data_IF_660491371579
#
_entry.id   IF_660491371579
#
_cell.length_a   1.000
_cell.length_b   1.000
_cell.length_c   1.000
_cell.angle_alpha   90.00
_cell.angle_beta   90.00
_cell.angle_gamma   90.00
#
_symmetry.space_group_name_H-M   'P 1'
#
loop_
_entity.id
_entity.type
_entity.pdbx_description
1 polymer ?
#
# COMPACT_ATOMS: atom_id res chain seq x y z
N UNK A 1 14.58 40.70 -27.09
CA UNK A 1 12.85 39.88 -27.04
C UNK A 1 13.13 38.61 -27.18
N UNK A 2 13.41 37.81 -28.13
CA UNK A 2 13.58 36.52 -28.39
C UNK A 2 14.12 35.69 -26.59
N UNK A 3 14.89 36.11 -26.01
CA UNK A 3 15.42 35.67 -24.77
C UNK A 3 14.74 35.64 -24.13
N UNK A 4 13.94 36.54 -23.69
CA UNK A 4 12.88 36.81 -22.87
C UNK A 4 11.35 36.39 -22.90
N UNK A 5 11.04 36.03 -24.36
CA UNK A 5 10.22 35.27 -25.11
C UNK A 5 10.64 33.79 -24.75
N UNK A 6 11.92 33.27 -24.72
CA UNK A 6 12.53 32.30 -24.69
C UNK A 6 12.02 31.86 -22.96
N UNK A 7 12.50 32.65 -22.18
CA UNK A 7 12.14 32.25 -20.67
C UNK A 7 11.05 32.01 -20.38
N UNK A 8 10.30 33.13 -21.11
CA UNK A 8 8.56 32.72 -20.35
C UNK A 8 8.11 31.79 -20.59
N UNK A 9 7.98 31.15 -22.68
CA UNK A 9 7.73 29.64 -22.62
C UNK A 9 8.19 28.53 -21.57
N UNK A 10 9.95 28.81 -21.73
CA UNK A 10 10.29 27.89 -20.69
C UNK A 10 9.19 27.52 -19.34
N UNK A 11 9.26 28.80 -18.82
CA UNK A 11 8.17 28.71 -17.30
C UNK A 11 7.06 27.65 -17.89
N UNK A 12 6.48 28.58 -18.77
CA UNK A 12 5.13 28.02 -18.98
C UNK A 12 4.68 26.70 -19.24
N UNK A 13 6.37 26.08 -19.58
CA UNK A 13 6.02 24.55 -19.76
C UNK A 13 6.22 23.58 -18.56
N UNK A 14 7.41 24.31 -17.66
CA UNK A 14 7.62 24.14 -16.38
C UNK A 14 6.46 23.64 -15.13
N UNK A 15 5.45 24.30 -15.48
CA UNK A 15 4.36 25.12 -14.97
C UNK A 15 3.53 24.13 -15.05
N UNK A 16 3.19 23.64 -16.45
CA UNK A 16 1.98 23.09 -17.08
C UNK A 16 2.36 21.43 -16.58
N UNK A 17 3.60 21.46 -16.49
CA UNK A 17 4.23 20.05 -16.61
C UNK A 17 3.98 19.45 -14.88
N UNK A 18 4.19 20.31 -13.69
CA UNK A 18 4.06 20.17 -12.33
C UNK A 18 2.55 20.10 -12.38
N UNK A 19 1.92 20.95 -12.87
CA UNK A 19 0.12 20.66 -12.55
C UNK A 19 -0.30 20.01 -13.42
N UNK A 20 0.27 19.12 -14.33
CA UNK A 20 0.16 17.80 -14.66
C UNK A 20 0.36 16.30 -13.64
N UNK A 21 1.15 16.42 -13.21
CA UNK A 21 1.68 15.96 -12.33
C UNK A 21 1.21 16.09 -11.03
N UNK A 22 0.37 16.83 -10.13
CA UNK A 22 -0.12 17.33 -9.08
C UNK A 22 -1.53 16.25 -8.69
N UNK A 23 -2.00 16.30 -9.54
CA UNK A 23 -3.20 15.76 -9.38
C UNK A 23 -2.75 14.16 -8.89
N UNK A 24 -2.24 13.69 -9.95
CA UNK A 24 -1.93 12.38 -10.01
C UNK A 24 -1.04 11.20 -8.11
N UNK A 25 -0.61 12.93 -7.73
CA UNK A 25 0.18 12.23 -6.14
C UNK A 25 -1.42 12.94 -5.34
N UNK A 26 -2.16 14.06 -5.45
CA UNK A 26 -3.08 13.94 -4.30
C UNK A 26 -4.35 12.78 -5.00
N UNK A 27 -4.30 12.18 -6.19
CA UNK A 27 -5.54 11.17 -6.09
C UNK A 27 -4.84 10.11 -4.95
N UNK A 28 -3.36 9.72 -5.21
CA UNK A 28 -3.30 8.63 -4.41
C UNK A 28 -3.12 8.94 -2.92
N UNK A 29 -2.95 9.87 -2.50
CA UNK A 29 -2.53 9.75 -1.29
C UNK A 29 -3.81 9.86 -0.42
N UNK A 30 -4.95 10.39 -1.22
CA UNK A 30 -6.30 10.36 -1.23
C UNK A 30 -6.96 9.06 -0.94
N UNK A 31 -6.70 8.25 -2.14
CA UNK A 31 -6.76 6.29 -1.91
C UNK A 31 -6.44 5.94 -0.95
N UNK A 32 -4.97 6.41 -0.51
CA UNK A 32 -4.36 5.20 0.72
C UNK A 32 -5.07 6.02 1.61
N UNK A 33 -4.96 7.53 1.93
CA UNK A 33 -5.79 7.37 2.88
C UNK A 33 -7.10 7.43 4.12
N UNK A 34 -8.08 6.66 2.37
CA UNK A 34 -9.39 6.27 2.75
C UNK A 34 -9.08 4.78 3.02
N UNK A 35 -8.24 3.66 2.62
CA UNK A 35 -7.80 2.45 2.90
C UNK A 35 -7.15 2.70 4.24
N UNK A 36 -6.62 3.92 4.99
CA UNK A 36 -6.23 3.51 6.42
C UNK A 36 -7.41 3.96 7.01
N UNK A 37 -8.38 5.00 6.96
CA UNK A 37 -9.59 5.15 7.71
C UNK A 37 -10.46 4.26 7.74
N UNK A 38 -10.33 3.20 6.69
CA UNK A 38 -11.57 2.75 6.38
C UNK A 38 -10.99 1.24 6.82
N UNK A 39 -9.78 0.51 7.22
CA UNK A 39 -8.81 -0.50 7.00
C UNK A 39 -8.14 -0.35 8.35
N UNK A 40 -7.85 -1.17 8.93
CA UNK A 40 -6.38 -1.14 9.96
C UNK A 40 -7.25 -0.29 11.21
N UNK A 41 -8.25 -0.10 11.50
CA UNK A 41 -9.02 0.05 12.88
C UNK A 41 -8.95 -0.62 13.62
N UNK A 42 -8.90 -2.45 13.54
CA UNK A 42 -8.84 -3.18 14.31
C UNK A 42 -7.58 -3.95 14.54
N UNK A 43 -6.37 -3.80 13.61
CA UNK A 43 -5.40 -4.10 13.67
C UNK A 43 -4.35 -3.12 14.34
N UNK A 44 -3.16 -3.62 15.23
CA UNK A 44 -2.62 -2.91 15.69
C UNK A 44 -1.46 -2.31 15.16
N UNK A 45 -0.62 -1.59 15.59
CA UNK A 45 0.50 -1.27 14.73
C UNK A 45 1.45 -2.27 14.27
N UNK A 46 1.54 -3.02 15.93
CA UNK A 46 2.78 -4.17 15.70
C UNK A 46 2.22 -5.06 14.67
N UNK A 47 0.49 -5.35 14.75
CA UNK A 47 0.69 -6.35 13.82
C UNK A 47 0.52 -5.97 12.32
N UNK A 48 0.61 -5.21 12.21
CA UNK A 48 0.42 -4.45 10.52
C UNK A 48 2.04 -4.36 10.20
N UNK A 49 2.77 -4.20 10.94
CA UNK A 49 4.40 -4.19 10.60
C UNK A 49 5.01 -5.30 10.85
N UNK A 50 4.22 -6.66 11.47
CA UNK A 50 4.51 -7.93 10.81
C UNK A 50 4.62 -8.77 9.96
N UNK A 51 2.92 -8.00 9.93
CA UNK A 51 2.50 -8.95 8.52
C UNK A 51 3.14 -8.28 7.04
N UNK A 52 3.25 -6.84 7.15
CA UNK A 52 3.74 -6.23 5.64
C UNK A 52 5.45 -6.70 6.29
N UNK A 53 6.24 -7.28 6.80
CA UNK A 53 7.73 -7.80 7.27
C UNK A 53 7.34 -9.23 6.66
N UNK A 54 6.31 -9.91 7.41
CA UNK A 54 6.25 -11.11 6.34
C UNK A 54 6.16 -11.70 4.76
N UNK A 55 5.18 -10.66 4.66
CA UNK A 55 4.86 -10.51 3.06
C UNK A 55 6.27 -9.86 1.91
N UNK A 56 6.52 -9.21 2.67
CA UNK A 56 7.50 -7.90 1.93
C UNK A 56 8.97 -8.36 1.98
N UNK A 57 9.49 -8.73 3.03
CA UNK A 57 11.00 -9.03 3.29
C UNK A 57 11.23 -10.52 3.97
N UNK A 58 10.43 -11.46 3.72
CA UNK A 58 10.29 -12.96 4.33
C UNK A 58 10.62 -12.75 5.87
N UNK A 59 10.06 -11.71 7.08
CA UNK A 59 9.84 -11.87 8.30
C UNK A 59 8.97 -12.98 8.82
N UNK A 60 9.51 -12.81 10.02
CA UNK A 60 9.23 -14.24 10.87
C UNK A 60 7.53 -13.86 11.42
N UNK A 61 6.42 -14.85 11.19
CA UNK A 61 5.13 -14.10 11.30
C UNK A 61 4.43 -14.68 12.89
N UNK A 62 3.84 -13.76 13.67
CA UNK A 62 3.52 -13.10 14.88
C UNK A 62 2.44 -14.04 14.94
N UNK A 63 2.35 -15.32 15.44
CA UNK A 63 1.09 -15.87 15.59
C UNK A 63 -0.69 -14.75 16.17
N UNK A 64 -0.42 -14.35 17.49
CA UNK A 64 -1.19 -13.31 17.91
C UNK A 64 -1.49 -12.36 17.43
N UNK A 65 -1.05 -12.16 16.13
CA UNK A 65 -1.76 -10.99 15.29
C UNK A 65 -2.96 -12.05 14.31
N UNK A 66 -2.78 -12.96 14.47
CA UNK A 66 -3.74 -13.66 13.50
C UNK A 66 -5.77 -13.13 13.93
N UNK A 67 -6.11 -12.75 15.03
CA UNK A 67 -7.00 -11.98 16.00
C UNK A 67 -7.21 -11.14 14.68
N UNK A 68 -6.69 -10.32 15.35
CA UNK A 68 -6.83 -9.19 14.60
C UNK A 68 -6.96 -8.83 13.56
N UNK A 69 -5.78 -9.46 11.84
CA UNK A 69 -5.92 -9.61 11.11
C UNK A 69 -7.52 -10.47 10.46
N UNK A 70 -8.34 -10.99 11.22
CA UNK A 70 -9.40 -11.98 10.85
C UNK A 70 -10.04 -10.89 11.19
N UNK A 71 -10.53 -10.20 12.30
CA UNK A 71 -10.97 -9.09 12.77
C UNK A 71 -11.40 -8.10 11.70
N UNK A 72 -10.43 -7.46 11.68
CA UNK A 72 -10.15 -6.51 10.23
C UNK A 72 -11.00 -6.83 9.21
N UNK A 73 -10.54 -7.84 8.81
CA UNK A 73 -11.03 -8.79 7.30
C UNK A 73 -10.63 -8.96 6.66
N UNK A 74 -10.72 -9.92 5.54
CA UNK A 74 -9.72 -10.39 3.85
C UNK A 74 -9.70 -9.41 2.92
N UNK A 75 -10.89 -8.41 3.07
CA UNK A 75 -10.75 -7.53 1.88
C UNK A 75 -9.71 -6.16 2.44
N UNK A 76 -9.34 -5.88 3.87
CA UNK A 76 -8.57 -4.73 4.06
C UNK A 76 -6.94 -5.37 3.94
N UNK A 77 -7.07 -6.39 4.25
CA UNK A 77 -5.59 -7.22 4.01
C UNK A 77 -5.41 -7.77 2.67
N UNK A 78 -6.05 -7.60 1.86
CA UNK A 78 -5.88 -7.82 0.60
C UNK A 78 -5.78 -6.51 -0.34
N UNK A 79 -5.95 -5.55 -0.02
CA UNK A 79 -6.07 -3.76 -0.65
C UNK A 79 -5.55 -3.49 0.23
N UNK A 80 -4.89 -3.74 1.29
CA UNK A 80 -2.83 -3.25 2.23
C UNK A 80 -1.96 -3.43 0.92
N UNK A 81 -1.93 -5.19 1.31
CA UNK A 81 -1.07 -5.46 0.25
C UNK A 81 -0.90 -5.45 -1.19
N UNK A 82 -1.62 -5.10 -2.06
CA UNK A 82 -2.20 -4.54 -3.36
C UNK A 82 -1.21 -3.41 -3.29
N UNK A 83 -2.03 -2.50 -2.57
CA UNK A 83 -1.67 -1.24 -2.85
C UNK A 83 0.17 -1.15 -2.59
N UNK A 84 0.38 -1.89 -1.58
CA UNK A 84 1.95 -2.05 -1.05
C UNK A 84 2.59 -2.69 -2.54
N UNK A 85 2.52 -3.48 -2.77
CA UNK A 85 2.80 -4.15 -4.06
C UNK A 85 2.64 -3.42 -5.58
N UNK A 86 2.21 -2.89 -5.86
CA UNK A 86 1.99 -1.62 -6.80
C UNK A 86 2.85 -0.32 -6.57
N UNK A 87 3.74 -0.69 -6.05
CA UNK A 87 4.70 0.38 -5.85
C UNK A 87 5.39 0.18 -7.19
N UNK A 88 6.27 1.20 -7.77
CA UNK A 88 7.17 0.92 -8.48
C UNK A 88 8.23 0.48 -8.11
N UNK A 89 8.65 0.43 -7.14
CA UNK A 89 9.66 -0.41 -6.55
C UNK A 89 9.26 -1.76 -6.36
N UNK A 90 8.26 -2.24 -6.66
CA UNK A 90 7.95 -3.81 -5.83
C UNK A 90 6.84 -4.36 -7.25
N UNK A 91 6.27 -3.84 -7.90
CA UNK A 91 5.72 -4.49 -8.97
C UNK A 91 6.41 -5.35 -9.89
N UNK A 92 7.30 -5.47 -9.68
CA UNK A 92 8.23 -6.54 -10.15
C UNK A 92 8.70 -7.89 -9.88
N UNK A 93 8.05 -7.88 -8.15
CA UNK A 93 7.43 -9.23 -7.79
C UNK A 93 6.41 -9.00 -7.22
N UNK A 94 5.06 -8.47 -7.69
CA UNK A 94 3.94 -8.64 -7.19
C UNK A 94 3.39 -9.89 -6.85
N UNK A 95 3.65 -10.82 -8.07
CA UNK A 95 2.84 -12.08 -7.98
C UNK A 95 3.53 -13.05 -6.82
N UNK A 96 4.43 -12.91 -6.47
CA UNK A 96 5.16 -13.26 -5.15
C UNK A 96 4.52 -12.61 -4.14
N UNK A 97 3.96 -11.28 -3.67
CA UNK A 97 3.91 -10.93 -2.73
C UNK A 97 2.24 -10.91 -2.43
N UNK A 98 1.44 -11.20 -3.99
CA UNK A 98 0.09 -11.50 -3.35
C UNK A 98 -0.38 -13.16 -3.31
N UNK A 99 0.73 -14.15 -3.62
CA UNK A 99 1.10 -15.28 -3.15
C UNK A 99 0.95 -15.10 -1.51
N UNK A 100 2.28 -14.60 -1.00
CA UNK A 100 2.66 -14.58 0.53
C UNK A 100 1.21 -14.17 1.49
N UNK A 101 0.29 -12.75 0.90
CA UNK A 101 -0.67 -12.63 1.38
C UNK A 101 -1.47 -13.72 1.58
N UNK A 102 -2.09 -14.17 0.67
CA UNK A 102 -2.56 -15.12 0.95
C UNK A 102 -2.58 -16.33 1.16
N UNK A 103 -1.42 -17.15 1.51
CA UNK A 103 -0.64 -17.80 2.39
C UNK A 103 -0.81 -16.59 4.37
N UNK A 104 -0.74 -15.87 4.12
CA UNK A 104 -0.46 -14.99 5.63
C UNK A 104 -2.36 -15.20 6.36
N UNK A 105 -3.22 -14.91 4.96
CA UNK A 105 -4.93 -14.94 5.30
C UNK A 105 -4.97 -16.38 5.58
N UNK A 106 -4.63 -17.38 4.97
CA UNK A 106 -5.18 -18.58 5.04
C UNK A 106 -4.99 -19.64 6.54
N UNK A 107 -3.37 -19.21 6.79
CA UNK A 107 -2.75 -19.72 8.15
C UNK A 107 -3.55 -18.67 8.86
N UNK A 108 -4.16 -17.54 9.61
CA UNK A 108 -5.01 -17.02 10.33
C UNK A 108 -5.82 -17.33 10.20
N UNK A 109 -6.78 -17.63 9.16
CA UNK A 109 -8.41 -17.98 9.27
C UNK A 109 -7.93 -19.82 9.91
N UNK A 110 -7.40 -20.38 9.34
CA UNK A 110 -7.14 -21.82 10.10
C UNK A 110 -6.62 -21.67 11.72
N UNK A 111 -5.21 -20.92 11.90
CA UNK A 111 -5.34 -20.71 13.33
C UNK A 111 -6.63 -20.08 14.11
N UNK A 112 -7.49 -19.42 13.82
CA UNK A 112 -8.58 -18.72 14.55
C UNK A 112 -9.57 -19.63 14.77
N UNK A 113 -9.63 -21.41 13.69
CA UNK A 113 -10.71 -22.08 13.70
C UNK A 113 -10.56 -22.97 14.69
N UNK A 114 -9.05 -23.11 15.40
CA UNK A 114 -8.63 -24.03 16.61
C UNK A 114 -8.38 -23.73 17.36
N UNK A 115 -8.58 -22.38 17.79
CA UNK A 115 -9.45 -21.76 18.98
C UNK A 115 -9.91 -21.49 19.73
#
# INVERSE_FOLDING_TARGET
MVKLISHVTALFIVVALVYAFVPVFSVAEAEAKSLWDTCLVKITPKCALNIIAVVFVNGTFIESCCKDLVQEGKVCHDNLIKYIADRPSLIGHETEYLKKRDDVWSHCVSTSKTA
#
